data_IF_352695513988
#
_entry.id   IF_352695513988
#
_cell.length_a   1.000
_cell.length_b   1.000
_cell.length_c   1.000
_cell.angle_alpha   90.00
_cell.angle_beta   90.00
_cell.angle_gamma   90.00
#
_symmetry.space_group_name_H-M   'P 1'
#
loop_
_entity.id
_entity.type
_entity.pdbx_description
1 polymer ?
#
# COMPACT_ATOMS: atom_id res chain seq x y z
N UNK A 1 1.14 12.91 5.43
CA UNK A 1 2.13 12.01 5.06
C UNK A 1 2.38 10.78 5.96
N UNK A 2 2.56 10.07 6.18
CA UNK A 2 2.69 8.83 7.39
C UNK A 2 4.53 8.53 7.00
N UNK A 3 5.23 8.72 8.35
CA UNK A 3 6.71 8.44 8.15
C UNK A 3 6.95 7.17 7.50
N UNK A 4 6.41 6.46 7.16
CA UNK A 4 6.73 5.34 6.71
C UNK A 4 6.20 5.47 5.41
N UNK A 5 5.18 6.10 4.67
CA UNK A 5 5.61 6.27 3.41
C UNK A 5 6.02 7.47 3.00
N UNK A 6 6.74 8.47 3.66
CA UNK A 6 8.24 9.04 3.08
C UNK A 6 9.16 8.44 3.06
N UNK A 7 9.67 7.31 3.91
CA UNK A 7 10.93 6.61 3.97
C UNK A 7 11.13 5.75 2.52
N UNK A 8 9.96 5.34 2.43
CA UNK A 8 9.43 4.09 1.71
C UNK A 8 9.29 4.74 -0.18
N UNK A 9 8.77 5.79 -0.38
CA UNK A 9 8.76 6.35 -1.49
C UNK A 9 9.60 7.35 -1.90
N UNK A 10 10.17 8.15 -1.22
CA UNK A 10 11.15 9.24 -1.30
C UNK A 10 12.56 8.39 -0.86
N UNK A 11 13.19 8.46 0.37
CA UNK A 11 14.26 7.61 0.70
C UNK A 11 14.78 6.17 -0.06
N UNK A 12 14.00 5.29 -0.20
CA UNK A 12 14.16 4.04 -0.77
C UNK A 12 14.94 4.41 -1.75
N UNK A 13 14.23 4.92 -3.21
CA UNK A 13 14.13 5.94 -4.26
C UNK A 13 15.70 5.83 -4.09
N UNK A 14 16.18 6.79 -3.10
CA UNK A 14 17.32 7.32 -3.36
C UNK A 14 18.42 6.61 -2.82
N UNK A 15 18.21 5.62 -1.55
CA UNK A 15 18.91 4.22 -0.96
C UNK A 15 19.13 3.41 -1.51
N UNK A 16 18.70 2.93 -1.97
CA UNK A 16 18.67 1.26 -2.49
C UNK A 16 17.61 1.30 -3.86
N UNK A 17 17.69 1.69 -4.94
CA UNK A 17 16.74 1.44 -6.31
C UNK A 17 16.58 0.56 -6.22
N UNK A 18 17.21 -1.03 -6.03
CA UNK A 18 16.72 -1.93 -7.10
C UNK A 18 15.38 -3.02 -5.91
N UNK A 19 16.05 -2.26 -4.84
CA UNK A 19 14.85 -2.74 -2.96
C UNK A 19 13.41 -2.15 -3.63
N UNK A 20 13.34 -0.78 -3.85
CA UNK A 20 12.47 0.29 -4.28
C UNK A 20 11.65 -0.50 -5.42
N UNK A 21 12.11 -1.11 -6.86
CA UNK A 21 11.31 -1.10 -8.07
C UNK A 21 10.59 -2.65 -7.49
N UNK A 22 11.31 -3.50 -5.87
CA UNK A 22 10.42 -4.72 -5.52
C UNK A 22 9.18 -4.18 -4.74
N UNK A 23 9.92 -3.07 -4.10
CA UNK A 23 8.73 -2.07 -2.71
C UNK A 23 7.39 -1.96 -4.26
N UNK A 24 7.78 -1.16 -5.24
CA UNK A 24 6.62 -0.22 -5.83
C UNK A 24 5.98 -1.37 -6.68
N UNK A 25 6.41 -2.68 -7.14
CA UNK A 25 5.14 -3.49 -7.66
C UNK A 25 4.47 -4.12 -6.74
N UNK A 26 5.15 -4.26 -5.51
CA UNK A 26 3.83 -4.43 -3.95
C UNK A 26 2.73 -3.13 -3.85
N UNK A 27 3.76 -2.13 -3.85
CA UNK A 27 2.84 -1.10 -3.44
C UNK A 27 1.96 -0.53 -4.62
N UNK A 28 1.76 -1.10 -5.86
CA UNK A 28 0.34 -0.65 -6.96
C UNK A 28 -0.70 -1.89 -7.05
N UNK A 29 0.52 -3.59 -6.63
CA UNK A 29 -0.84 -4.47 -6.10
C UNK A 29 -1.79 -4.18 -5.47
N UNK A 30 -0.88 -3.40 -4.20
CA UNK A 30 -1.86 -3.13 -2.87
C UNK A 30 -3.14 -2.09 -3.19
N UNK A 31 -2.76 -1.00 -3.98
CA UNK A 31 -3.24 -0.01 -4.47
C UNK A 31 -4.64 -0.39 -5.45
N UNK A 32 -4.17 -1.24 -6.20
CA UNK A 32 -5.32 -2.27 -7.28
C UNK A 32 -6.25 -2.51 -6.83
N UNK A 33 -6.05 -3.45 -5.15
CA UNK A 33 -6.87 -3.94 -4.61
C UNK A 33 -7.40 -3.46 -3.52
N UNK A 34 -7.05 -1.79 -3.80
CA UNK A 34 -7.68 -1.03 -1.94
C UNK A 34 -9.40 -0.96 -2.42
N UNK A 35 -9.81 -1.16 -3.69
CA UNK A 35 -11.57 -0.94 -3.61
C UNK A 35 -12.14 -2.41 -3.48
N UNK A 36 -11.37 -3.40 -4.00
CA UNK A 36 -12.04 -4.70 -2.70
C UNK A 36 -11.51 -4.75 -1.26
N UNK A 37 -10.66 -4.39 -1.09
CA UNK A 37 -10.90 -4.11 0.27
C UNK A 37 -11.58 -3.42 1.02
N UNK A 38 -12.21 -2.02 0.39
CA UNK A 38 -13.16 -1.07 0.68
C UNK A 38 -14.47 -1.54 0.67
N UNK A 39 -15.06 -2.58 -0.37
CA UNK A 39 -16.10 -3.51 -0.33
C UNK A 39 -15.85 -4.44 1.10
N UNK A 40 -15.31 -5.18 0.84
CA UNK A 40 -15.08 -5.86 1.77
C UNK A 40 -15.18 -5.66 3.29
N UNK A 41 -14.52 -4.02 3.86
CA UNK A 41 -14.50 -3.70 4.96
C UNK A 41 -16.13 -3.05 5.20
N UNK A 42 -16.56 -2.37 4.05
CA UNK A 42 -18.15 -2.15 4.17
C UNK A 42 -18.86 -3.54 4.67
N UNK A 43 -18.59 -4.47 3.53
CA UNK A 43 -19.40 -5.57 4.22
C UNK A 43 -19.49 -5.95 5.31
N UNK A 44 -17.97 -6.00 6.16
CA UNK A 44 -17.69 -6.52 7.19
C UNK A 44 -18.73 -6.05 8.10
N UNK A 45 -18.10 -4.33 8.47
CA UNK A 45 -19.46 -3.31 9.09
C UNK A 45 -20.75 -3.26 9.42
N UNK A 46 -21.30 -3.76 8.28
CA UNK A 46 -22.33 -4.15 8.40
C UNK A 46 -23.33 -5.66 8.46
N UNK A 47 -22.15 -6.66 8.41
CA UNK A 47 -22.67 -8.02 8.44
C UNK A 47 -23.07 -8.24 10.04
N UNK A 48 -22.19 -7.30 10.94
CA UNK A 48 -22.45 -7.54 12.41
C UNK A 48 -21.38 -8.88 12.69
N UNK A 49 -20.27 -8.76 12.92
CA UNK A 49 -19.57 -9.67 13.27
C UNK A 49 -18.89 -8.55 14.52
#
# INVERSE_FOLDING_TARGET
MTAVHKDVTERLCHENPQLYKSVKQVLEKNKQERHIRGGMATRRKYKGK
#
